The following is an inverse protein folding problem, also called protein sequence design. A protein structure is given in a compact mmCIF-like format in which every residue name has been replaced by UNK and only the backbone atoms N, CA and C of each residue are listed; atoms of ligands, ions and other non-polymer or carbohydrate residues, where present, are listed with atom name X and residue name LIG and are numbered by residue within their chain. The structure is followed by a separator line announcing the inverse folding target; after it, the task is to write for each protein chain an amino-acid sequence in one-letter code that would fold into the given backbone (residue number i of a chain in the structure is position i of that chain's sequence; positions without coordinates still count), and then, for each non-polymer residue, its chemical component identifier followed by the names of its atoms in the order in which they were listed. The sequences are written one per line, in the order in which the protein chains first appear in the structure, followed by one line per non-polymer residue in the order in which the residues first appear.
data_IF_260237057211
#
_entry.id   IF_260237057211
#
_cell.length_a   1.000
_cell.length_b   1.000
_cell.length_c   1.000
_cell.angle_alpha   90.00
_cell.angle_beta   90.00
_cell.angle_gamma   90.00
#
_symmetry.space_group_name_H-M   'P 1'
#
loop_
_entity.id
_entity.type
_entity.pdbx_description
1 polymer ?
#
# COMPACT_ATOMS: atom_id res chain seq x y z
N UNK A 1 -3.73 7.25 30.21
CA UNK A 1 -2.47 7.39 29.27
C UNK A 1 -3.12 7.61 28.09
N UNK A 2 -2.54 8.16 26.88
CA UNK A 2 -2.74 8.32 24.94
C UNK A 2 -2.18 7.07 24.61
N UNK A 3 -3.02 6.78 24.01
CA UNK A 3 -2.86 5.53 23.17
C UNK A 3 -1.23 5.69 22.16
N UNK A 4 -1.00 6.59 21.55
CA UNK A 4 0.51 6.75 21.09
C UNK A 4 1.53 6.63 21.95
N UNK A 5 1.29 6.47 23.95
CA UNK A 5 2.20 6.39 24.63
C UNK A 5 2.62 4.88 24.55
N UNK A 6 1.94 3.78 24.40
CA UNK A 6 2.16 2.40 24.46
C UNK A 6 2.98 1.82 23.62
N UNK A 7 4.32 1.09 23.78
CA UNK A 7 5.04 0.82 22.78
C UNK A 7 5.16 0.07 21.80
N UNK A 8 3.92 -1.19 21.36
CA UNK A 8 3.17 -1.91 20.73
C UNK A 8 2.59 -0.45 19.56
N UNK A 9 1.53 0.67 20.28
CA UNK A 9 1.49 1.53 19.40
C UNK A 9 2.30 2.33 18.20
N UNK A 10 3.13 2.86 19.12
CA UNK A 10 4.85 3.38 18.75
C UNK A 10 5.58 2.21 17.68
N UNK A 11 5.43 1.34 17.48
CA UNK A 11 6.04 0.32 16.87
C UNK A 11 5.76 0.00 15.96
N UNK A 12 4.37 -0.10 15.18
CA UNK A 12 2.87 -0.09 14.96
C UNK A 12 2.93 0.88 13.48
N UNK A 13 2.86 2.06 14.35
CA UNK A 13 3.00 3.45 13.91
C UNK A 13 4.40 3.79 13.13
N UNK A 14 5.37 2.96 13.56
CA UNK A 14 7.02 3.08 12.89
C UNK A 14 6.90 2.04 11.72
N UNK A 15 6.35 0.98 11.84
CA UNK A 15 6.13 -0.48 10.72
C UNK A 15 5.35 1.01 9.41
N UNK A 16 4.45 1.27 9.79
CA UNK A 16 3.30 1.85 9.06
C UNK A 16 4.21 3.11 8.40
N UNK A 17 4.91 4.24 8.59
CA UNK A 17 5.50 5.05 8.31
C UNK A 17 6.96 5.19 7.36
N UNK A 18 7.57 3.40 8.13
CA UNK A 18 8.47 2.92 6.70
C UNK A 18 8.12 2.55 5.45
N UNK A 19 6.84 1.73 5.63
CA UNK A 19 6.20 0.92 4.70
C UNK A 19 5.52 2.21 3.84
N UNK A 20 4.78 3.48 3.84
CA UNK A 20 4.70 4.27 3.57
C UNK A 20 5.95 4.95 2.75
N UNK A 21 7.16 4.96 3.38
CA UNK A 21 8.38 6.25 2.87
C UNK A 21 8.81 5.27 1.58
N UNK A 22 9.01 3.75 1.61
CA UNK A 22 9.85 2.45 0.68
C UNK A 22 9.11 2.97 -0.45
N UNK A 23 7.53 2.72 -0.38
CA UNK A 23 6.76 2.67 -1.62
C UNK A 23 6.31 4.25 -2.09
N UNK A 24 6.73 5.37 -1.10
CA UNK A 24 7.26 6.57 -1.37
C UNK A 24 7.88 6.86 -3.01
N UNK A 25 8.95 6.82 -2.31
CA UNK A 25 10.25 6.41 -3.13
C UNK A 25 10.56 6.06 -4.36
N UNK A 26 9.88 4.68 -4.59
CA UNK A 26 9.44 3.69 -5.83
C UNK A 26 8.80 4.56 -6.77
N UNK A 27 7.25 5.20 -5.75
CA UNK A 27 6.53 5.82 -6.62
C UNK A 27 7.36 7.24 -7.37
N UNK A 28 7.95 8.08 -6.53
CA UNK A 28 8.49 9.02 -7.45
C UNK A 28 9.57 8.82 -8.20
N UNK A 29 10.01 7.77 -8.12
CA UNK A 29 10.68 7.20 -9.20
C UNK A 29 10.73 6.92 -10.48
N UNK A 30 9.05 5.76 -10.47
CA UNK A 30 8.38 5.78 -11.46
C UNK A 30 8.28 6.68 -12.18
N UNK A 31 7.52 8.29 -11.56
CA UNK A 31 6.84 9.41 -11.69
C UNK A 31 7.82 10.17 -12.54
N UNK A 32 8.89 10.10 -11.94
CA UNK A 32 10.13 10.80 -12.63
C UNK A 32 10.56 10.10 -14.58
N UNK A 33 10.20 8.56 -14.54
CA UNK A 33 10.68 7.82 -15.34
C UNK A 33 9.80 8.05 -16.57
N UNK A 34 8.12 7.80 -15.91
CA UNK A 34 7.17 7.91 -16.76
C UNK A 34 6.88 9.41 -17.87
N UNK A 35 7.40 11.06 -16.93
CA UNK A 35 7.93 11.95 -17.39
C UNK A 35 8.67 12.04 -18.62
N UNK A 36 9.84 11.03 -18.14
CA UNK A 36 11.14 11.29 -19.17
C UNK A 36 10.44 9.98 -20.28
N UNK A 37 9.79 9.63 -20.28
CA UNK A 37 8.66 8.15 -21.17
C UNK A 37 10.06 7.36 -21.12
N UNK A 38 10.50 6.92 -20.06
CA UNK A 38 11.41 5.63 -20.01
C UNK A 38 10.63 4.73 -18.64
N UNK A 39 9.53 5.11 -18.19
CA UNK A 39 8.88 4.04 -17.07
C UNK A 39 8.55 2.73 -17.79
N UNK A 40 9.02 1.81 -17.65
CA UNK A 40 9.00 0.22 -17.99
C UNK A 40 7.57 -0.31 -17.22
N UNK A 41 6.65 -1.38 -18.50
CA UNK A 41 5.63 -1.95 -18.08
C UNK A 41 5.88 -2.67 -16.85
N UNK A 42 7.25 -3.09 -16.58
CA UNK A 42 7.51 -4.16 -15.46
C UNK A 42 7.89 -3.19 -13.72
N UNK A 43 8.67 -2.26 -13.99
CA UNK A 43 8.33 -1.41 -13.17
C UNK A 43 6.65 -0.41 -12.75
N UNK A 44 6.13 -0.32 -13.74
CA UNK A 44 5.08 0.48 -13.45
C UNK A 44 3.63 -1.03 -12.35
N UNK A 45 4.10 -2.42 -13.19
CA UNK A 45 3.53 -3.18 -12.60
C UNK A 45 3.83 -3.63 -10.86
N UNK A 46 5.29 -3.48 -10.89
CA UNK A 46 5.46 -3.42 -9.45
C UNK A 46 5.48 -2.47 -8.71
N UNK A 47 5.18 -1.07 -8.96
CA UNK A 47 4.64 -0.35 -8.32
C UNK A 47 3.51 -0.31 -8.30
N UNK A 48 2.28 -0.85 -8.73
CA UNK A 48 1.25 -1.28 -8.12
C UNK A 48 1.01 -2.18 -7.09
N UNK A 49 1.56 -3.57 -7.32
CA UNK A 49 1.60 -4.41 -6.53
C UNK A 49 2.17 -3.90 -5.53
N UNK A 50 3.35 -2.89 -5.35
CA UNK A 50 3.47 -2.91 -3.97
C UNK A 50 2.92 -1.99 -3.41
N UNK A 51 2.28 -1.00 -3.94
CA UNK A 51 1.43 0.32 -3.13
C UNK A 51 -0.06 -0.32 -2.96
N UNK A 52 -0.36 -1.17 -3.42
CA UNK A 52 -2.18 -1.50 -3.20
C UNK A 52 -1.83 -2.41 -2.21
N UNK A 53 -1.24 -3.53 -2.34
CA UNK A 53 -0.52 -4.27 -0.78
C UNK A 53 -0.19 -3.63 0.59
N UNK A 54 0.54 -2.84 -0.07
CA UNK A 54 1.09 -1.78 1.26
C UNK A 54 -0.52 -0.90 1.53
N UNK A 55 -0.98 -0.43 0.77
CA UNK A 55 -2.16 0.58 1.18
C UNK A 55 -3.48 -0.45 2.41
N UNK A 56 -3.74 -2.37 1.66
CA UNK A 56 -4.46 -2.72 2.68
C UNK A 56 -3.89 -3.26 4.13
N UNK A 57 -2.55 -3.11 4.17
CA UNK A 57 -1.59 -3.59 5.70
C UNK A 57 -1.65 -2.68 6.23
N UNK A 58 -1.38 -1.25 5.96
CA UNK A 58 -1.29 -0.02 6.17
C UNK A 58 -2.74 0.64 7.26
N UNK A 59 -3.70 0.36 5.89
CA UNK A 59 -5.21 0.81 6.64
C UNK A 59 -5.49 0.22 7.23
N UNK A 60 -5.65 -1.53 7.34
CA UNK A 60 -5.52 -2.55 8.53
C UNK A 60 -5.17 -2.13 9.69
N UNK A 61 -3.80 -2.28 9.66
CA UNK A 61 -2.64 -1.77 11.05
C UNK A 61 -4.13 -0.86 11.67
N UNK A 62 -3.63 0.67 10.86
CA UNK A 62 -4.78 2.13 11.59
C UNK A 62 -6.09 1.67 11.99
N UNK A 63 -6.66 0.91 11.58
CA UNK A 63 -8.01 0.46 11.95
C UNK A 63 -7.69 -0.01 13.26
N UNK A 64 -6.86 -1.23 13.80
CA UNK A 64 -7.07 -1.47 14.64
C UNK A 64 -6.36 -0.45 15.67
N UNK A 65 -6.12 -0.02 15.92
CA UNK A 65 -5.64 1.44 16.63
C UNK A 65 -6.62 1.81 17.21
N UNK A 66 -7.72 2.28 16.34
CA UNK A 66 -9.19 2.59 16.85
C UNK A 66 -10.19 1.66 17.28
N UNK A 67 -9.54 0.46 17.55
CA UNK A 67 -10.64 -0.56 17.89
C UNK A 67 -12.01 -1.14 17.73
N UNK A 68 -12.66 -0.91 18.90
CA UNK A 68 -14.15 -1.32 18.16
C UNK A 68 -14.95 0.31 17.08
N UNK A 69 -14.11 1.31 17.58
CA UNK A 69 -14.50 2.63 16.81
C UNK A 69 -14.21 2.35 15.24
N UNK A 70 -12.92 1.82 14.96
CA UNK A 70 -12.51 1.80 13.39
C UNK A 70 -13.39 0.68 12.72
N UNK A 71 -14.80 0.28 13.00
CA UNK A 71 -15.48 0.05 12.38
C UNK A 71 -16.56 0.24 12.33
N UNK A 72 -16.84 1.56 13.25
CA UNK A 72 -18.28 2.37 12.60
C UNK A 72 -18.04 3.67 11.63
N UNK A 73 -19.07 4.03 10.91
CA UNK A 73 -18.70 4.87 10.46
C UNK A 73 -18.71 6.40 10.30
N UNK A 74 -18.24 6.96 11.43
CA UNK A 74 -18.39 8.16 12.67
C UNK A 74 -16.81 8.63 11.88
N UNK A 75 -15.81 7.29 11.92
CA UNK A 75 -14.68 7.60 12.01
C UNK A 75 -13.87 7.21 10.20
N UNK A 76 -13.17 8.15 9.78
CA UNK A 76 -12.83 7.71 8.67
C UNK A 76 -12.25 6.46 8.54
N UNK A 77 -11.23 6.22 9.10
CA UNK A 77 -10.64 5.26 9.06
C UNK A 77 -11.73 3.59 8.45
N UNK A 78 -12.96 3.38 8.79
CA UNK A 78 -13.23 2.16 8.47
C UNK A 78 -13.66 2.51 6.83
N UNK A 79 -13.91 3.69 6.22
CA UNK A 79 -13.81 3.73 4.78
C UNK A 79 -12.68 4.02 4.22
N UNK A 80 -11.42 4.02 4.64
CA UNK A 80 -10.47 4.08 4.04
C UNK A 80 -10.04 2.49 4.26
N UNK A 81 -10.35 1.42 4.97
CA UNK A 81 -10.06 0.66 5.07
C UNK A 81 -11.05 -0.09 3.59
N UNK A 82 -12.17 0.01 3.78
CA UNK A 82 -12.90 -0.72 2.79
C UNK A 82 -12.20 -0.31 1.24
N UNK A 83 -11.96 1.11 1.24
CA UNK A 83 -11.66 1.40 0.00
C UNK A 83 -9.63 0.56 -0.41
N UNK A 84 -9.59 0.78 0.68
CA UNK A 84 -8.04 -0.65 0.14
C UNK A 84 -7.88 -1.83 -0.26
N UNK A 85 -9.14 -2.28 -0.30
CA UNK A 85 -9.33 -3.64 -0.18
C UNK A 85 -9.76 -3.78 -1.75
N UNK A 86 -10.22 -2.61 -2.47
CA UNK A 86 -10.37 -2.98 -4.11
C UNK A 86 -9.17 -3.16 -5.19
N UNK A 87 -8.17 -1.97 -4.47
CA UNK A 87 -7.31 -1.84 -4.75
C UNK A 87 -6.34 -3.11 -5.43
N UNK A 88 -6.57 -4.01 -5.14
CA UNK A 88 -5.87 -5.37 -5.37
C UNK A 88 -6.66 -6.12 -6.59
N UNK A 89 -7.51 -5.85 -6.46
CA UNK A 89 -8.68 -6.22 -7.55
C UNK A 89 -8.76 -5.63 -9.25
N UNK A 90 -8.76 -4.44 -8.90
CA UNK A 90 -9.09 -3.54 -10.13
C UNK A 90 -8.19 -2.75 -10.53
N UNK A 91 -8.39 -2.50 -12.18
CA UNK A 91 -7.40 -2.34 -12.95
C UNK A 91 -5.88 -3.16 -13.09
N UNK A 92 -6.41 -4.46 -12.66
CA UNK A 92 -5.47 -5.29 -12.99
C UNK A 92 -5.18 -5.92 -11.40
N UNK A 93 -5.43 -7.54 -11.06
CA UNK A 93 -5.24 -8.14 -9.86
C UNK A 93 -4.04 -7.91 -9.35
N UNK A 94 -3.86 -7.97 -8.20
CA UNK A 94 -2.22 -8.50 -7.27
C UNK A 94 -1.43 -9.54 -8.20
N UNK A 95 -2.42 -10.56 -8.90
CA UNK A 95 -1.74 -11.69 -9.72
C UNK A 95 -1.46 -11.55 -10.43
N UNK A 96 -2.27 -10.57 -11.76
CA UNK A 96 -1.99 -10.24 -12.66
C UNK A 96 -0.10 -9.80 -13.22
N UNK A 97 -0.71 -8.44 -11.90
CA UNK A 97 0.69 -7.81 -11.26
C UNK A 97 2.19 -8.78 -11.16
N UNK A 98 2.31 -9.97 -10.14
CA UNK A 98 3.38 -10.54 -9.91
C UNK A 98 3.20 -11.78 -11.26
N UNK A 99 2.41 -11.59 -12.42
CA UNK A 99 2.42 -12.21 -13.99
C UNK A 99 3.22 -11.54 -14.37
N UNK A 100 2.89 -10.06 -14.92
CA UNK A 100 3.66 -9.55 -15.25
C UNK A 100 5.02 -9.15 -15.04
N UNK A 101 5.53 -9.38 -13.97
CA UNK A 101 6.89 -9.14 -13.21
C UNK A 101 7.54 -10.11 -13.00
N UNK A 102 6.69 -11.17 -13.34
CA UNK A 102 7.65 -12.78 -13.55
C UNK A 102 8.14 -12.82 -14.70
N UNK A 103 7.28 -12.41 -15.88
CA UNK A 103 7.55 -12.32 -17.37
C UNK A 103 8.92 -11.55 -17.45
N UNK A 104 8.84 -10.47 -16.64
CA UNK A 104 10.09 -9.88 -16.94
C UNK A 104 11.26 -9.92 -16.81
N UNK A 105 11.38 -11.37 -15.50
CA UNK A 105 12.42 -11.99 -14.95
C UNK A 105 12.51 -13.47 -15.81
N UNK A 106 11.82 -13.97 -16.37
CA UNK A 106 12.05 -15.58 -16.63
C UNK A 106 11.94 -15.43 -18.57
N UNK A 107 11.38 -14.16 -18.97
CA UNK A 107 10.82 -14.13 -20.08
C UNK A 107 9.10 -14.34 -20.53
N UNK A 108 8.92 -14.87 -21.89
CA UNK A 108 7.59 -15.88 -22.17
C UNK A 108 7.67 -17.32 -21.75
#
# INVERSE_FOLDING_TARGET
QKVGQFQNTRFKLAEVKTDIAVNRAFYEQCARDYVSGTLTADNAAMLKLASCEMQCRVADQCLQLFGGYGYTSEYPISRFYVDARIQTIYGGSSEIMRELVARSILGR
#
